data_IF_097338888882
#
_entry.id   IF_097338888882
#
_cell.length_a   1.000
_cell.length_b   1.000
_cell.length_c   1.000
_cell.angle_alpha   90.00
_cell.angle_beta   90.00
_cell.angle_gamma   90.00
#
_symmetry.space_group_name_H-M   'P 1'
#
loop_
_entity.id
_entity.type
_entity.pdbx_description
1 polymer ?
#
# COMPACT_ATOMS: atom_id res chain seq x y z
N UNK A 1 13.56 7.85 22.73
CA UNK A 1 12.40 7.44 23.00
C UNK A 1 11.88 5.65 22.09
N UNK A 2 12.04 4.51 22.62
CA UNK A 2 12.17 3.53 21.75
C UNK A 2 10.42 3.95 21.25
N UNK A 3 10.01 3.31 19.44
CA UNK A 3 8.78 3.36 19.28
C UNK A 3 8.06 2.07 20.01
N UNK A 4 6.99 2.02 20.65
CA UNK A 4 6.09 0.79 20.98
C UNK A 4 5.61 0.45 19.36
N UNK A 5 5.84 -0.83 19.12
CA UNK A 5 4.90 -1.20 18.00
C UNK A 5 4.02 -2.19 18.52
N UNK A 6 3.37 -2.45 17.98
CA UNK A 6 2.24 -4.05 18.41
C UNK A 6 2.83 -5.36 17.76
N UNK A 7 3.43 -5.37 16.43
CA UNK A 7 4.59 -6.09 16.20
C UNK A 7 5.94 -5.46 15.57
N UNK A 8 7.27 -6.32 15.76
CA UNK A 8 8.31 -5.66 15.10
C UNK A 8 7.76 -5.23 13.66
N UNK A 9 8.53 -4.49 13.17
CA UNK A 9 8.64 -3.94 11.76
C UNK A 9 9.22 -5.49 11.21
N UNK A 10 10.05 -5.93 11.49
CA UNK A 10 10.72 -7.59 10.95
C UNK A 10 10.03 -8.18 10.82
N UNK A 11 8.93 -8.69 11.91
CA UNK A 11 7.75 -9.24 11.51
C UNK A 11 6.71 -9.47 10.73
N UNK A 12 6.31 -8.40 9.93
CA UNK A 12 5.77 -7.56 9.01
C UNK A 12 6.80 -8.29 7.74
N UNK A 13 7.68 -8.20 7.38
CA UNK A 13 8.78 -8.54 6.48
C UNK A 13 8.62 -9.88 6.31
N UNK A 14 8.67 -10.37 7.48
CA UNK A 14 8.97 -12.33 7.85
C UNK A 14 7.52 -12.53 7.34
N UNK A 15 6.59 -12.10 7.61
CA UNK A 15 4.86 -12.42 7.20
C UNK A 15 5.07 -11.98 5.86
N UNK A 16 5.09 -10.62 5.14
CA UNK A 16 5.66 -11.08 3.76
C UNK A 16 6.23 -12.51 3.02
N UNK A 17 7.57 -12.24 3.37
CA UNK A 17 8.21 -13.35 2.80
C UNK A 17 7.72 -15.15 2.71
N UNK A 18 6.53 -14.78 3.85
CA UNK A 18 5.89 -16.51 4.05
C UNK A 18 4.39 -16.17 2.89
N UNK A 19 4.15 -15.19 2.44
CA UNK A 19 2.91 -15.03 1.32
C UNK A 19 2.01 -14.39 2.32
N UNK A 20 2.03 -14.11 3.62
CA UNK A 20 1.55 -13.57 4.38
C UNK A 20 1.24 -12.30 4.63
N UNK A 21 -0.04 -11.30 4.77
CA UNK A 21 -0.14 -9.61 4.86
C UNK A 21 -1.24 -9.40 6.19
N UNK A 22 -0.80 -8.23 6.57
CA UNK A 22 -1.76 -7.67 7.87
C UNK A 22 -2.73 -7.14 7.27
N UNK A 23 -4.03 -6.61 7.60
CA UNK A 23 -5.41 -6.29 7.58
C UNK A 23 -5.48 -6.07 8.76
N UNK A 24 -6.64 -5.07 9.37
CA UNK A 24 -7.83 -4.87 9.98
C UNK A 24 -9.09 -4.58 9.78
N UNK A 25 -10.01 -5.29 11.09
CA UNK A 25 -11.73 -5.12 9.96
C UNK A 25 -12.01 -3.79 9.76
N UNK A 26 -11.19 -2.76 10.34
CA UNK A 26 -11.58 -1.21 10.32
C UNK A 26 -10.38 -0.37 10.57
N UNK A 27 -10.42 0.71 10.20
CA UNK A 27 -9.52 1.84 10.56
C UNK A 27 -9.14 2.29 12.07
N UNK A 28 -10.64 1.74 12.78
CA UNK A 28 -10.65 2.15 14.71
C UNK A 28 -10.21 0.67 14.97
N UNK A 29 -10.44 -0.26 14.09
CA UNK A 29 -10.00 -1.66 15.19
C UNK A 29 -8.43 -1.36 15.69
N UNK A 30 -8.57 -2.53 17.04
CA UNK A 30 -7.18 -2.33 17.83
C UNK A 30 -6.51 -3.68 17.38
N UNK A 31 -7.20 -4.22 16.40
CA UNK A 31 -6.73 -5.77 16.36
C UNK A 31 -5.88 -5.50 14.88
N UNK A 32 -4.64 -6.71 14.31
CA UNK A 32 -4.41 -6.47 13.56
C UNK A 32 -4.39 -8.10 12.88
N UNK A 33 -5.02 -8.31 11.77
CA UNK A 33 -4.96 -10.16 11.28
C UNK A 33 -4.17 -10.16 10.34
N UNK A 34 -3.41 -11.33 10.03
CA UNK A 34 -2.81 -11.56 8.67
C UNK A 34 -3.73 -12.84 8.32
N UNK A 35 -3.41 -12.39 6.77
CA UNK A 35 -4.03 -13.45 5.83
C UNK A 35 -3.19 -13.45 5.42
N UNK A 36 -3.68 -15.24 4.58
CA UNK A 36 -2.98 -16.22 3.74
C UNK A 36 -4.18 -16.83 2.44
N UNK A 37 -4.52 -16.10 1.37
CA UNK A 37 -5.79 -16.58 0.80
C UNK A 37 -5.52 -17.62 -0.08
N UNK A 38 -6.34 -18.56 0.09
CA UNK A 38 -5.83 -19.94 -1.00
C UNK A 38 -5.82 -19.16 -2.58
N UNK A 39 -6.12 -18.76 -2.94
CA UNK A 39 -6.34 -17.66 -4.17
C UNK A 39 -6.22 -16.32 -4.30
N UNK A 40 -4.25 -16.31 -4.79
CA UNK A 40 -3.89 -14.66 -4.67
C UNK A 40 -4.44 -13.97 -5.92
N UNK A 41 -4.95 -12.75 -5.86
CA UNK A 41 -4.64 -12.04 -6.89
C UNK A 41 -3.14 -11.51 -6.95
N UNK A 42 -3.18 -11.62 -8.73
CA UNK A 42 -1.76 -10.91 -8.88
C UNK A 42 -1.94 -10.31 -9.81
N UNK A 43 -0.82 -8.99 -10.16
CA UNK A 43 -1.44 -8.25 -11.67
C UNK A 43 -0.01 -8.41 -12.34
N UNK A 44 0.26 -9.00 -13.52
CA UNK A 44 1.22 -9.08 -13.78
C UNK A 44 1.89 -7.78 -14.63
N UNK A 45 2.84 -7.35 -14.69
CA UNK A 45 3.42 -5.72 -14.98
C UNK A 45 4.28 -6.30 -16.47
N UNK A 46 4.59 -7.01 -16.64
CA UNK A 46 5.15 -7.52 -18.05
C UNK A 46 4.40 -8.34 -18.75
N UNK A 47 4.43 -7.37 -20.06
CA UNK A 47 3.37 -7.81 -21.18
C UNK A 47 4.04 -9.63 -21.62
N UNK A 48 5.39 -9.59 -21.54
CA UNK A 48 6.07 -10.84 -21.92
C UNK A 48 5.62 -12.02 -21.15
N UNK A 49 5.14 -11.84 -20.23
CA UNK A 49 4.25 -13.44 -19.77
C UNK A 49 2.61 -13.68 -19.78
N UNK A 50 2.30 -13.10 -20.70
CA UNK A 50 0.62 -12.81 -20.85
C UNK A 50 0.27 -12.44 -19.81
N UNK A 51 -1.04 -11.68 -20.53
CA UNK A 51 -1.97 -10.85 -19.18
C UNK A 51 -1.41 -9.84 -18.79
N UNK A 52 -0.90 -9.01 -19.43
CA UNK A 52 -0.39 -7.85 -19.12
C UNK A 52 -1.42 -6.64 -18.48
N UNK A 53 -0.83 -5.52 -17.55
CA UNK A 53 -1.92 -4.93 -17.45
C UNK A 53 -2.53 -4.04 -18.11
N UNK A 54 -4.10 -4.08 -18.49
CA UNK A 54 -5.00 -3.89 -19.47
C UNK A 54 -5.28 -2.02 -18.63
N UNK A 55 -4.56 -0.71 -19.80
CA UNK A 55 -4.74 0.27 -19.20
C UNK A 55 -5.68 0.97 -20.54
N UNK A 56 -6.52 1.70 -20.52
CA UNK A 56 -7.84 1.82 -21.44
C UNK A 56 -7.02 3.10 -21.78
N UNK A 57 -7.43 3.11 -23.29
CA UNK A 57 -6.70 3.95 -24.53
C UNK A 57 -6.55 5.39 -24.14
N UNK A 58 -8.17 6.22 -23.26
CA UNK A 58 -8.18 7.21 -22.89
C UNK A 58 -7.63 7.68 -21.72
N UNK A 59 -6.88 7.13 -20.82
CA UNK A 59 -6.37 6.91 -20.07
C UNK A 59 -4.57 7.11 -20.57
N UNK A 60 -4.43 6.01 -21.37
CA UNK A 60 -3.10 6.17 -22.08
C UNK A 60 -3.14 7.60 -22.94
N UNK A 61 -3.69 8.34 -23.23
CA UNK A 61 -3.77 9.33 -24.70
C UNK A 61 -3.48 10.65 -23.02
N UNK A 62 -4.45 10.20 -21.95
CA UNK A 62 -4.02 11.06 -21.30
C UNK A 62 -2.65 11.13 -20.73
N UNK A 63 -2.22 10.27 -20.15
CA UNK A 63 -1.09 9.87 -19.32
C UNK A 63 0.59 10.70 -20.59
N UNK A 64 0.22 10.31 -21.52
CA UNK A 64 1.49 10.70 -22.60
C UNK A 64 0.96 11.77 -23.00
N UNK A 65 0.23 13.21 -22.54
CA UNK A 65 0.02 14.70 -21.96
C UNK A 65 0.92 15.07 -21.07
N UNK A 66 1.74 14.03 -20.35
CA UNK A 66 2.47 14.31 -18.96
C UNK A 66 1.58 15.69 -18.28
N UNK A 67 0.37 15.58 -17.79
CA UNK A 67 -0.23 16.22 -17.00
C UNK A 67 0.04 16.33 -15.73
N UNK A 68 0.95 15.32 -15.06
CA UNK A 68 1.52 15.00 -13.69
C UNK A 68 2.60 14.83 -13.78
N UNK A 69 3.42 14.87 -12.57
CA UNK A 69 4.99 14.78 -12.12
C UNK A 69 4.54 13.11 -11.06
N UNK A 70 5.50 12.42 -11.32
CA UNK A 70 5.14 11.30 -10.32
C UNK A 70 6.57 11.27 -9.40
N UNK A 71 6.62 10.99 -8.30
CA UNK A 71 7.95 10.92 -7.59
C UNK A 71 8.09 9.49 -6.87
N UNK A 72 9.30 9.54 -6.03
CA UNK A 72 8.79 7.99 -5.82
C UNK A 72 9.58 8.34 -4.49
N UNK A 73 8.86 7.82 -3.22
CA UNK A 73 9.37 7.98 -1.66
C UNK A 73 9.48 9.41 -1.27
N UNK A 74 8.90 10.19 -1.76
CA UNK A 74 8.96 11.41 -1.48
C UNK A 74 8.08 12.42 -0.20
N UNK A 75 7.11 11.29 0.05
CA UNK A 75 5.83 11.39 0.77
C UNK A 75 4.96 10.45 1.27
N UNK A 76 6.06 9.20 1.17
CA UNK A 76 5.11 8.03 1.98
C UNK A 76 4.06 8.16 3.11
N UNK A 77 3.98 8.97 4.00
CA UNK A 77 3.27 9.69 4.97
C UNK A 77 2.21 10.05 4.58
N UNK A 78 2.24 11.20 3.90
CA UNK A 78 1.10 11.70 3.01
C UNK A 78 0.02 10.62 2.06
N UNK A 79 0.90 9.42 1.39
CA UNK A 79 0.29 8.53 0.89
C UNK A 79 -0.55 7.69 1.80
N UNK A 80 -0.09 7.23 2.77
CA UNK A 80 -0.51 6.16 3.54
C UNK A 80 -1.84 7.09 4.16
N UNK A 81 -1.81 7.91 5.00
CA UNK A 81 -2.52 9.09 5.22
C UNK A 81 -3.97 9.04 4.50
N UNK A 82 -3.66 9.25 3.10
CA UNK A 82 -4.97 9.40 2.29
C UNK A 82 -5.24 8.39 1.76
N UNK A 83 -4.72 7.43 2.21
CA UNK A 83 -4.97 5.77 1.78
C UNK A 83 -5.36 5.12 3.00
N UNK A 84 -5.73 5.61 4.03
CA UNK A 84 -6.23 5.39 5.17
C UNK A 84 -7.41 6.05 5.65
N UNK A 85 -7.62 7.06 5.01
CA UNK A 85 -8.88 8.05 4.87
C UNK A 85 -9.92 7.14 4.46
N UNK A 86 -10.91 7.96 5.05
CA UNK A 86 -12.49 7.70 4.65
C UNK A 86 -13.11 8.71 3.42
N UNK A 87 -13.42 8.08 2.44
CA UNK A 87 -13.85 8.83 1.32
C UNK A 87 -15.63 8.67 0.79
N UNK A 88 -16.10 9.71 -0.45
CA UNK A 88 -17.71 9.82 -0.36
C UNK A 88 -17.61 7.82 -0.71
N UNK A 89 -16.76 7.47 -0.97
CA UNK A 89 -16.68 6.08 -1.73
C UNK A 89 -16.96 5.23 -0.81
N UNK A 90 -16.03 5.57 0.01
CA UNK A 90 -15.49 4.27 1.00
C UNK A 90 -15.39 5.05 2.16
N UNK A 91 -16.33 4.81 3.12
CA UNK A 91 -16.48 5.11 4.40
C UNK A 91 -15.85 4.25 5.36
N UNK A 92 -15.15 3.42 5.14
CA UNK A 92 -14.29 2.68 5.98
C UNK A 92 -13.34 1.98 5.45
N UNK A 93 -12.06 1.81 6.08
CA UNK A 93 -10.74 1.31 5.29
C UNK A 93 -10.12 0.55 6.68
N UNK A 94 -8.86 -0.68 6.22
CA UNK A 94 -8.13 -1.96 6.93
C UNK A 94 -7.28 -1.20 7.58
N UNK A 95 -7.01 0.54 7.16
CA UNK A 95 -5.61 0.62 7.27
C UNK A 95 -5.98 1.05 8.81
N UNK A 96 -5.96 0.83 10.33
CA UNK A 96 -5.50 1.29 11.07
C UNK A 96 -4.60 1.87 11.72
N UNK A 97 -4.42 2.64 12.94
CA UNK A 97 -3.38 3.41 13.26
C UNK A 97 -2.05 2.67 13.61
N UNK A 98 -2.26 1.20 13.76
CA UNK A 98 -0.55 0.43 14.37
C UNK A 98 -0.28 -0.15 12.83
N UNK A 99 -0.87 -0.41 11.62
CA UNK A 99 -0.91 -0.32 10.52
C UNK A 99 0.01 0.79 10.04
N UNK A 100 -0.47 1.76 10.16
CA UNK A 100 -0.21 2.79 9.15
C UNK A 100 1.25 3.20 10.04
N UNK A 101 1.50 3.08 11.41
CA UNK A 101 2.77 3.19 12.11
C UNK A 101 3.72 2.24 11.67
N UNK A 102 2.94 1.00 11.78
CA UNK A 102 4.11 -0.03 11.09
C UNK A 102 5.22 0.08 9.59
N UNK A 103 3.80 0.67 8.40
CA UNK A 103 4.21 0.63 7.14
C UNK A 103 5.27 2.19 6.91
N UNK A 104 4.93 3.02 8.00
CA UNK A 104 6.12 4.10 7.52
C UNK A 104 7.30 3.73 8.50
N UNK A 105 7.24 2.61 9.41
CA UNK A 105 8.51 2.19 9.89
C UNK A 105 9.25 1.25 8.76
N UNK A 106 8.70 0.41 8.12
CA UNK A 106 9.22 0.00 6.70
C UNK A 106 9.88 0.69 6.01
N UNK A 107 8.81 1.76 5.60
CA UNK A 107 9.60 2.66 4.61
C UNK A 107 10.70 3.44 5.12
N UNK A 108 11.09 3.51 6.48
CA UNK A 108 12.14 4.69 7.12
C UNK A 108 13.06 3.37 6.48
N UNK A 109 12.97 1.95 6.66
CA UNK A 109 14.31 0.78 6.94
C UNK A 109 14.15 0.25 5.55
N UNK A 110 13.69 1.18 4.38
CA UNK A 110 13.82 0.88 3.00
C UNK A 110 13.12 -0.58 2.63
N UNK A 111 12.06 -1.12 3.13
CA UNK A 111 11.20 -2.22 3.08
C UNK A 111 9.59 -1.99 2.47
N UNK A 112 9.01 -0.65 2.56
CA UNK A 112 7.78 -0.20 1.99
C UNK A 112 8.44 1.20 0.85
N UNK A 113 7.26 1.56 -0.26
CA UNK A 113 7.57 2.33 -0.74
C UNK A 113 6.71 3.12 -1.31
N UNK A 114 6.37 4.38 -1.65
CA UNK A 114 5.16 5.08 -2.00
C UNK A 114 6.00 5.66 -3.40
N UNK A 115 4.38 5.97 -4.18
CA UNK A 115 4.73 6.74 -5.12
C UNK A 115 3.69 8.04 -5.05
N UNK A 116 4.15 9.16 -5.60
CA UNK A 116 3.15 10.06 -5.53
C UNK A 116 2.90 10.67 -6.90
N UNK A 117 1.82 11.23 -7.31
CA UNK A 117 1.48 11.97 -8.25
C UNK A 117 0.87 13.21 -8.27
N UNK A 118 1.41 14.56 -8.21
CA UNK A 118 1.06 15.61 -8.11
C UNK A 118 0.15 16.26 -9.61
N UNK A 119 -0.37 17.22 -9.73
CA UNK A 119 -0.82 18.25 -10.86
C UNK A 119 -0.53 19.27 -10.81
#
# INVERSE_FOLDING_TARGET
MADHYIYSPETIIKAYSLGLFPMADSRDSVEIKFYEPDRRALIPINSSLGGGVHIPRRLQRRVRQAPFEVSINQDFTAVIDACAAPSDRRTDTWINKDIRQLYIALHKMGFAHSLEVWS
#
